data_IF_128696348741
#
_entry.id   IF_128696348741
#
_cell.length_a   1.000
_cell.length_b   1.000
_cell.length_c   1.000
_cell.angle_alpha   90.00
_cell.angle_beta   90.00
_cell.angle_gamma   90.00
#
_symmetry.space_group_name_H-M   'P 1'
#
loop_
_entity.id
_entity.type
_entity.pdbx_description
1 polymer ?
#
# COMPACT_ATOMS: atom_id res chain seq x y z
N UNK A 1 5.61 26.62 24.32
CA UNK A 1 4.83 25.36 23.77
C UNK A 1 5.92 24.24 23.17
N UNK A 2 5.83 22.77 23.59
CA UNK A 2 7.02 22.24 23.04
C UNK A 2 6.66 21.30 21.81
N UNK A 3 6.78 20.90 20.57
CA UNK A 3 6.36 20.36 20.11
C UNK A 3 6.15 18.63 20.40
N UNK A 4 7.26 18.54 21.06
CA UNK A 4 7.38 16.68 21.46
C UNK A 4 6.28 16.18 22.47
N UNK A 5 5.78 17.71 23.35
CA UNK A 5 4.69 16.80 24.64
C UNK A 5 3.52 17.07 23.24
N UNK A 6 3.18 17.89 22.71
CA UNK A 6 2.17 17.95 21.93
C UNK A 6 1.90 16.42 20.65
N UNK A 7 3.14 16.44 20.41
CA UNK A 7 3.04 14.79 19.66
C UNK A 7 3.07 13.79 20.87
N UNK A 8 3.37 13.91 22.23
CA UNK A 8 2.87 13.13 22.98
C UNK A 8 1.69 13.38 23.62
N UNK A 9 0.84 14.37 23.39
CA UNK A 9 -0.24 14.54 23.98
C UNK A 9 -1.48 13.65 22.56
N UNK A 10 -1.09 13.64 21.40
CA UNK A 10 -1.71 12.73 20.24
C UNK A 10 -1.87 11.57 20.36
N UNK A 11 -0.48 10.78 20.86
CA UNK A 11 -0.19 9.73 20.87
C UNK A 11 -1.11 9.06 22.22
N UNK A 12 -1.39 9.91 23.16
CA UNK A 12 -2.36 9.97 24.47
C UNK A 12 -3.87 9.38 23.88
N UNK A 13 -4.05 10.65 22.88
CA UNK A 13 -5.26 10.17 22.13
C UNK A 13 -5.27 9.19 21.62
N UNK A 14 -4.43 8.75 20.95
CA UNK A 14 -4.82 7.79 19.78
C UNK A 14 -5.07 6.13 20.75
N UNK A 15 -4.53 6.40 21.89
CA UNK A 15 -4.22 4.96 22.33
C UNK A 15 -4.75 4.78 23.73
N UNK A 16 -5.55 5.75 24.35
CA UNK A 16 -6.32 6.13 25.17
C UNK A 16 -5.63 6.04 26.53
N UNK A 17 -4.42 6.25 26.89
CA UNK A 17 -3.89 5.35 27.80
C UNK A 17 -2.41 6.10 28.10
N UNK A 18 -1.91 6.78 28.93
CA UNK A 18 -0.48 6.77 29.35
C UNK A 18 0.27 5.71 29.30
N UNK A 19 -0.28 4.72 29.58
CA UNK A 19 0.85 3.83 29.83
C UNK A 19 1.09 2.70 28.59
N UNK A 20 -0.22 2.98 27.34
CA UNK A 20 0.49 2.30 25.75
C UNK A 20 1.42 3.84 25.54
N UNK A 21 1.12 4.83 25.74
CA UNK A 21 1.28 5.60 24.83
C UNK A 21 2.67 5.90 25.09
N UNK A 22 3.52 5.42 26.49
CA UNK A 22 4.70 5.89 26.80
C UNK A 22 5.86 4.64 26.14
N UNK A 23 5.08 3.68 26.09
CA UNK A 23 5.79 2.51 25.85
C UNK A 23 6.23 2.69 24.35
N UNK A 24 4.79 3.39 23.51
CA UNK A 24 4.99 3.37 21.95
C UNK A 24 6.07 4.91 21.61
N UNK A 25 6.12 5.76 22.75
CA UNK A 25 7.40 7.10 22.28
C UNK A 25 8.63 6.10 23.11
N UNK A 26 8.38 5.44 23.85
CA UNK A 26 9.91 4.42 24.57
C UNK A 26 10.01 5.54 25.46
N UNK A 27 9.73 6.46 26.49
CA UNK A 27 9.70 7.00 27.76
C UNK A 27 9.05 6.52 29.10
N UNK A 28 9.06 6.72 30.09
CA UNK A 28 8.91 6.34 30.87
C UNK A 28 7.29 7.12 31.16
N UNK A 29 6.46 6.31 32.07
CA UNK A 29 4.86 7.18 32.30
C UNK A 29 5.22 8.24 32.67
N UNK A 30 6.05 8.34 33.82
CA UNK A 30 6.16 9.69 34.72
C UNK A 30 7.05 11.19 33.70
N UNK A 31 7.72 10.60 32.97
CA UNK A 31 8.17 10.97 32.29
C UNK A 31 7.12 11.85 30.55
N UNK A 32 6.35 11.13 30.47
CA UNK A 32 5.13 11.16 29.25
C UNK A 32 4.01 12.10 30.16
N UNK A 33 3.81 11.71 31.10
CA UNK A 33 2.51 12.56 32.15
C UNK A 33 3.30 14.16 32.36
N UNK A 34 4.20 14.20 32.66
CA UNK A 34 5.41 15.56 32.95
C UNK A 34 5.10 16.72 31.64
N UNK A 35 5.26 16.08 30.69
CA UNK A 35 5.34 16.82 29.62
C UNK A 35 3.84 16.96 29.09
N UNK A 36 2.77 16.45 29.27
CA UNK A 36 1.39 16.76 29.11
C UNK A 36 0.79 17.45 30.30
N UNK A 37 1.09 17.42 31.61
CA UNK A 37 1.06 18.51 32.45
C UNK A 37 1.79 19.72 32.14
N UNK A 38 2.81 20.17 31.28
CA UNK A 38 3.57 21.42 30.91
C UNK A 38 3.17 21.92 30.15
N UNK A 39 2.48 21.37 29.14
CA UNK A 39 1.61 21.56 27.73
C UNK A 39 0.46 22.30 28.19
N UNK A 40 -0.22 21.65 29.15
CA UNK A 40 -1.56 21.64 29.73
C UNK A 40 -1.37 23.18 30.50
N UNK A 41 -0.46 23.60 31.44
CA UNK A 41 0.19 24.62 32.51
C UNK A 41 0.89 25.72 31.29
N UNK A 42 1.56 25.44 29.86
CA UNK A 42 1.59 26.66 28.66
C UNK A 42 0.66 27.06 28.36
N UNK A 43 -0.53 26.11 28.20
CA UNK A 43 -1.67 26.79 27.67
C UNK A 43 -3.25 27.05 28.46
N UNK A 44 -2.20 27.27 29.68
CA UNK A 44 -3.61 27.63 31.12
C UNK A 44 -4.77 26.55 31.08
N UNK A 45 -5.41 25.27 30.50
CA UNK A 45 -6.47 24.80 29.99
C UNK A 45 -5.63 23.38 30.33
N UNK A 46 -6.92 22.57 31.35
CA UNK A 46 -6.51 21.23 31.15
C UNK A 46 -7.19 20.34 29.48
N UNK A 47 -6.40 19.55 29.32
CA UNK A 47 -6.65 18.84 27.83
C UNK A 47 -6.97 17.49 27.83
N UNK A 48 -6.72 16.71 29.49
CA UNK A 48 -7.06 15.47 29.50
C UNK A 48 -7.61 15.09 30.52
N UNK A 49 -9.21 14.53 30.59
CA UNK A 49 -9.71 13.88 31.73
C UNK A 49 -9.09 12.70 32.24
N UNK A 50 -8.58 12.15 33.20
CA UNK A 50 -8.15 11.15 34.06
C UNK A 50 -9.08 10.04 34.52
N UNK A 51 -9.28 9.31 34.25
CA UNK A 51 -10.74 7.94 34.83
C UNK A 51 -10.01 6.91 35.49
N UNK A 52 -10.48 6.06 35.67
CA UNK A 52 -10.50 4.83 36.13
C UNK A 52 -10.57 3.63 35.02
N UNK A 53 -11.26 4.08 34.08
CA UNK A 53 -11.61 3.66 32.94
C UNK A 53 -10.75 3.97 31.84
N UNK A 54 -9.60 4.97 31.75
CA UNK A 54 -8.60 5.80 30.98
C UNK A 54 -8.05 6.93 30.89
N UNK A 55 -7.73 7.50 29.70
CA UNK A 55 -8.06 8.86 29.59
C UNK A 55 -8.76 9.66 28.44
N UNK A 56 -9.60 10.63 28.31
CA UNK A 56 -10.26 11.06 27.62
C UNK A 56 -10.11 12.55 27.77
N UNK A 57 -10.41 13.08 25.79
CA UNK A 57 -10.02 14.55 25.78
C UNK A 57 -11.17 15.69 26.43
N UNK A 58 -11.01 16.77 27.07
CA UNK A 58 -11.58 17.68 27.58
C UNK A 58 -12.13 18.37 25.83
N UNK A 59 -12.71 19.00 26.16
CA UNK A 59 -13.40 20.35 24.84
C UNK A 59 -12.27 20.95 24.15
N UNK A 60 -11.74 21.74 25.52
CA UNK A 60 -10.08 22.50 25.31
C UNK A 60 -9.18 21.43 24.37
N UNK A 61 -8.83 20.08 24.59
CA UNK A 61 -8.65 19.11 24.34
C UNK A 61 -8.45 18.80 22.72
N UNK A 62 -9.97 18.34 22.02
CA UNK A 62 -11.16 18.54 21.03
C UNK A 62 -10.49 20.00 20.71
N UNK A 63 -10.66 21.15 20.43
CA UNK A 63 -10.43 21.86 20.16
C UNK A 63 -8.80 22.00 20.00
N UNK A 64 -8.01 21.94 20.67
CA UNK A 64 -6.88 21.56 20.34
C UNK A 64 -6.10 20.85 19.65
N UNK A 65 -6.67 19.81 19.39
CA UNK A 65 -5.98 18.66 18.00
C UNK A 65 -6.41 19.50 16.88
N UNK A 66 -8.15 19.37 16.44
CA UNK A 66 -8.20 20.45 15.58
C UNK A 66 -7.29 21.17 15.57
N UNK A 67 -6.79 22.54 15.85
CA UNK A 67 -5.94 23.45 15.84
C UNK A 67 -4.50 22.83 15.26
N UNK A 68 -3.98 22.26 16.09
CA UNK A 68 -2.82 21.55 16.07
C UNK A 68 -2.35 20.76 14.85
N UNK A 69 -2.93 19.26 14.42
CA UNK A 69 -2.76 18.98 13.25
C UNK A 69 -2.39 19.47 12.02
N UNK A 70 -3.27 20.83 11.59
CA UNK A 70 -2.69 21.09 10.54
C UNK A 70 -1.32 22.13 10.63
N UNK A 71 -0.77 22.43 11.65
CA UNK A 71 0.03 23.09 11.96
C UNK A 71 1.52 22.03 12.41
N UNK A 72 0.89 20.92 12.85
CA UNK A 72 2.17 19.83 12.58
C UNK A 72 2.26 19.23 11.03
N UNK A 73 1.56 19.22 10.50
CA UNK A 73 1.53 18.68 9.03
C UNK A 73 2.29 19.77 8.15
N UNK A 74 2.08 20.93 8.18
CA UNK A 74 2.88 22.11 7.80
C UNK A 74 4.20 22.29 8.36
N UNK A 75 4.97 22.09 9.62
CA UNK A 75 5.87 21.73 9.79
C UNK A 75 6.75 20.64 9.46
N UNK A 76 5.92 19.67 9.08
CA UNK A 76 6.41 18.11 8.61
C UNK A 76 6.86 19.11 7.36
N UNK A 77 6.00 19.74 6.21
CA UNK A 77 6.28 19.95 4.95
C UNK A 77 8.17 21.18 4.95
N UNK A 78 7.80 21.71 5.97
CA UNK A 78 8.97 22.88 5.92
C UNK A 78 10.36 22.07 6.18
N UNK A 79 10.24 20.79 7.39
CA UNK A 79 11.02 20.39 7.39
C UNK A 79 11.73 19.04 6.40
N UNK A 80 10.67 18.88 5.46
CA UNK A 80 11.04 17.96 4.34
C UNK A 80 11.65 19.28 3.24
N UNK A 81 10.62 20.28 3.18
CA UNK A 81 11.22 21.36 2.11
C UNK A 81 12.82 21.49 2.63
N UNK A 82 13.72 21.38 3.82
CA UNK A 82 15.02 22.17 4.17
C UNK A 82 15.47 21.00 3.67
N UNK A 83 15.39 19.46 4.22
CA UNK A 83 16.21 18.88 3.53
C UNK A 83 16.62 18.62 2.52
N UNK A 84 15.54 19.45 0.96
CA UNK A 84 16.03 19.26 0.08
C UNK A 84 17.41 20.38 -0.53
N UNK A 85 17.42 21.68 0.41
CA UNK A 85 18.59 22.23 0.60
C UNK A 85 20.07 21.49 1.18
N UNK A 86 20.25 20.45 1.52
CA UNK A 86 21.42 19.15 1.79
C UNK A 86 21.98 18.15 0.85
N UNK A 87 21.27 17.85 0.01
CA UNK A 87 21.48 16.58 -0.65
C UNK A 87 20.35 16.58 -1.88
N UNK A 88 20.25 15.66 -2.83
CA UNK A 88 19.70 15.24 -3.58
C UNK A 88 18.26 14.46 -2.77
N UNK A 89 17.52 15.40 -3.02
CA UNK A 89 15.88 14.98 -2.17
C UNK A 89 16.07 13.11 -2.06
N UNK A 90 15.83 12.54 -1.18
CA UNK A 90 15.74 10.89 -1.24
C UNK A 90 14.64 10.73 -0.76
N UNK A 91 13.78 9.92 -1.81
CA UNK A 91 12.28 9.63 -1.01
C UNK A 91 11.54 8.37 -1.70
N UNK A 92 11.62 7.61 -0.33
CA UNK A 92 10.99 6.15 -0.40
C UNK A 92 9.65 6.11 -1.08
N UNK A 93 9.25 5.25 -2.04
CA UNK A 93 8.36 4.48 -2.52
C UNK A 93 7.94 3.21 -2.69
N UNK A 94 6.83 3.08 -1.73
CA UNK A 94 6.14 1.67 -1.59
C UNK A 94 5.74 0.77 -3.02
N UNK A 95 5.93 0.14 -3.53
CA UNK A 95 5.26 -0.49 -4.67
C UNK A 95 4.82 -2.23 -4.93
N UNK A 96 3.94 -2.19 -5.05
CA UNK A 96 3.91 -4.30 -5.45
C UNK A 96 4.57 -4.39 -6.04
N UNK A 97 5.22 -5.70 -6.22
CA UNK A 97 5.70 -6.82 -6.74
C UNK A 97 5.12 -7.18 -8.63
N UNK A 98 3.77 -6.63 -8.33
CA UNK A 98 3.08 -6.71 -9.78
C UNK A 98 3.50 -5.84 -10.26
N UNK A 99 3.16 -4.73 -10.03
CA UNK A 99 3.51 -2.89 -10.47
C UNK A 99 4.74 -2.88 -10.35
N UNK A 100 6.01 -3.05 -10.49
CA UNK A 100 7.13 -2.68 -10.18
C UNK A 100 7.90 -2.56 -11.33
N UNK A 101 7.48 -3.36 -12.16
CA UNK A 101 8.00 -3.45 -13.69
C UNK A 101 7.57 -2.06 -14.46
N UNK A 102 6.79 -1.88 -14.71
CA UNK A 102 5.61 -1.02 -15.09
C UNK A 102 6.00 0.41 -14.66
N UNK A 103 5.99 0.11 -13.28
CA UNK A 103 5.61 2.00 -12.36
C UNK A 103 6.93 2.50 -12.06
N UNK A 104 8.12 1.40 -11.96
CA UNK A 104 9.32 1.93 -12.24
C UNK A 104 10.17 2.30 -13.11
N UNK A 105 10.01 2.31 -14.34
CA UNK A 105 10.52 2.60 -15.29
C UNK A 105 9.81 4.15 -15.71
N UNK A 106 8.37 3.95 -15.46
CA UNK A 106 7.70 5.25 -16.06
C UNK A 106 7.97 6.48 -15.10
N UNK A 107 8.06 6.07 -13.53
CA UNK A 107 8.27 7.04 -12.81
C UNK A 107 10.33 7.75 -12.81
N UNK A 108 11.23 6.78 -13.44
CA UNK A 108 12.46 7.12 -14.36
C UNK A 108 12.46 8.27 -15.01
N UNK A 109 11.39 8.45 -15.72
CA UNK A 109 11.63 9.26 -16.76
C UNK A 109 10.81 10.78 -16.21
N UNK A 110 9.93 10.74 -15.30
CA UNK A 110 9.41 12.13 -14.61
C UNK A 110 10.11 12.45 -13.34
N UNK A 111 10.95 11.71 -12.51
CA UNK A 111 11.51 12.24 -11.63
C UNK A 111 12.80 13.31 -12.01
N UNK A 112 13.72 13.09 -12.80
CA UNK A 112 14.58 14.07 -13.37
C UNK A 112 16.14 13.11 -12.25
N UNK A 113 16.81 13.98 -12.63
CA UNK A 113 18.47 13.72 -12.01
C UNK A 113 18.17 14.06 -10.87
N UNK A 114 17.23 15.00 -9.99
CA UNK A 114 17.64 16.15 -8.81
C UNK A 114 16.68 15.05 -8.02
N UNK A 115 15.98 13.95 -8.19
CA UNK A 115 15.46 12.90 -7.24
C UNK A 115 16.17 11.71 -7.22
N UNK A 116 16.29 11.04 -5.66
CA UNK A 116 16.48 10.03 -5.41
C UNK A 116 15.77 8.68 -5.35
N UNK A 117 15.10 8.14 -5.65
CA UNK A 117 14.18 6.96 -5.66
C UNK A 117 14.31 5.62 -4.60
N UNK A 118 14.36 5.90 -3.58
CA UNK A 118 14.41 3.93 -2.59
C UNK A 118 12.98 3.39 -3.38
N UNK A 119 13.34 2.56 -3.93
CA UNK A 119 12.21 1.73 -4.14
C UNK A 119 11.88 0.02 -2.69
N UNK A 120 10.65 0.04 -2.38
CA UNK A 120 10.54 -0.69 -1.56
C UNK A 120 9.11 -1.78 -2.30
N UNK A 121 9.86 -2.93 -2.64
CA UNK A 121 8.77 -3.80 -3.69
C UNK A 121 8.34 -4.74 -2.14
N UNK A 122 6.68 -4.91 -1.80
CA UNK A 122 6.55 -5.43 -0.77
C UNK A 122 5.28 -5.74 -0.98
N UNK A 123 4.53 -6.34 -0.53
CA UNK A 123 3.38 -6.81 -0.90
C UNK A 123 1.99 -5.66 0.33
N UNK A 124 0.98 -5.42 0.03
CA UNK A 124 -0.24 -4.42 0.65
C UNK A 124 0.40 -4.46 1.92
N UNK A 125 0.32 -5.38 3.21
CA UNK A 125 0.06 -5.22 4.40
C UNK A 125 1.17 -4.31 4.56
N UNK A 126 2.29 -5.50 3.60
CA UNK A 126 3.91 -4.66 4.55
C UNK A 126 3.98 -3.11 4.28
N UNK A 127 3.40 -2.61 3.03
CA UNK A 127 3.51 -1.60 2.62
C UNK A 127 2.88 -0.39 3.61
N UNK A 128 1.62 -0.57 3.58
CA UNK A 128 0.63 -0.28 4.70
C UNK A 128 1.57 0.01 6.05
N UNK A 129 1.45 -0.96 6.61
CA UNK A 129 2.75 -0.69 8.07
C UNK A 129 3.94 0.36 7.86
N UNK A 130 4.68 0.15 6.20
CA UNK A 130 5.77 1.29 5.92
C UNK A 130 4.86 2.78 6.09
N UNK A 131 4.27 2.77 5.62
CA UNK A 131 3.54 3.90 5.60
C UNK A 131 3.18 4.50 6.64
N UNK A 132 1.93 3.71 7.51
CA UNK A 132 2.05 4.46 8.68
C UNK A 132 2.94 4.68 9.44
N UNK A 133 4.18 3.97 9.35
CA UNK A 133 4.99 4.17 10.13
C UNK A 133 6.06 5.07 9.47
N UNK A 134 5.61 6.16 8.52
CA UNK A 134 6.29 7.40 7.63
C UNK A 134 7.46 6.62 7.33
N UNK A 135 7.78 5.26 6.71
CA UNK A 135 9.02 5.02 6.33
C UNK A 135 9.10 4.88 5.05
N UNK A 136 8.11 5.21 4.40
CA UNK A 136 7.97 5.51 2.81
C UNK A 136 6.60 6.80 2.42
N UNK A 137 7.11 7.59 1.64
CA UNK A 137 6.21 8.77 1.39
C UNK A 137 5.16 8.46 0.81
N UNK A 138 4.80 7.53 -0.62
CA UNK A 138 3.85 6.85 -1.23
C UNK A 138 4.27 6.10 -1.59
N UNK A 139 2.85 5.19 -2.11
CA UNK A 139 3.02 4.19 -2.30
C UNK A 139 2.04 3.56 -3.53
N UNK A 140 2.13 2.26 -4.32
CA UNK A 140 1.74 1.34 -5.24
C UNK A 140 0.69 0.52 -5.27
N UNK A 141 -0.42 0.64 -4.69
CA UNK A 141 -1.23 -0.66 -4.42
C UNK A 141 -3.08 -0.80 -4.70
N UNK A 142 -3.11 -1.79 -4.49
CA UNK A 142 -4.62 -2.35 -4.76
C UNK A 142 -5.41 -2.39 -3.59
N UNK A 143 -5.09 -1.48 -2.69
CA UNK A 143 -5.94 -1.95 -1.67
C UNK A 143 -6.18 0.22 -1.27
N UNK A 144 -7.49 0.27 -0.89
CA UNK A 144 -7.70 1.96 -0.19
C UNK A 144 -6.82 2.02 1.05
N UNK A 145 -6.63 2.76 1.28
CA UNK A 145 -5.74 3.36 2.42
C UNK A 145 -6.35 4.36 3.29
N UNK A 146 -7.25 3.81 4.56
CA UNK A 146 -7.38 5.35 5.82
C UNK A 146 -5.71 6.18 6.31
N UNK A 147 -6.65 7.28 6.37
CA UNK A 147 -5.77 8.05 7.10
C UNK A 147 -4.58 8.29 5.82
N UNK A 148 -5.04 8.62 4.46
CA UNK A 148 -3.54 9.53 3.82
C UNK A 148 -4.29 10.34 3.40
N UNK A 149 -3.19 11.01 2.94
CA UNK A 149 -3.48 12.74 2.66
C UNK A 149 -3.76 12.37 1.10
N UNK A 150 -3.54 11.76 0.28
CA UNK A 150 -3.84 11.73 -0.99
C UNK A 150 -3.92 10.12 -1.46
N UNK A 151 -5.20 9.85 -1.95
CA UNK A 151 -5.50 9.01 -2.78
C UNK A 151 -6.33 9.31 -4.23
N UNK A 152 -5.33 8.22 -5.15
CA UNK A 152 -5.69 8.55 -6.46
C UNK A 152 -6.16 7.47 -7.28
N UNK A 153 -6.83 6.90 -7.50
CA UNK A 153 -7.81 5.96 -8.54
C UNK A 153 -6.32 5.58 -9.67
N UNK A 154 -5.45 5.04 -10.06
CA UNK A 154 -4.58 5.11 -11.48
C UNK A 154 -5.53 4.63 -12.60
N UNK A 155 -6.10 3.11 -12.04
CA UNK A 155 -6.55 2.24 -13.20
C UNK A 155 -7.14 1.10 -13.17
N UNK A 156 -8.66 0.52 -13.29
CA UNK A 156 -8.52 -0.68 -13.13
C UNK A 156 -7.88 -1.52 -14.64
N UNK A 157 -7.14 -2.96 -13.19
CA UNK A 157 -6.60 -3.83 -13.89
C UNK A 157 -7.08 -5.33 -13.97
N UNK A 158 -7.43 -5.90 -15.04
CA UNK A 158 -8.14 -6.77 -15.21
C UNK A 158 -6.84 -8.18 -15.22
N UNK A 159 -7.50 -9.11 -14.46
CA UNK A 159 -7.08 -10.45 -13.87
C UNK A 159 -7.29 -11.56 -14.83
N UNK A 160 -6.66 -11.54 -15.60
CA UNK A 160 -6.44 -12.65 -17.16
C UNK A 160 -5.80 -14.42 -16.59
N UNK A 161 -6.54 -15.50 -17.65
CA UNK A 161 -6.22 -16.26 -17.22
C UNK A 161 -4.95 -17.08 -18.16
N UNK A 162 -3.68 -17.47 -17.86
CA UNK A 162 -2.79 -17.41 -18.59
C UNK A 162 -2.26 -18.98 -19.11
N UNK A 163 -1.56 -19.64 -19.96
CA UNK A 163 -2.15 -20.95 -20.60
C UNK A 163 -0.41 -21.18 -21.23
N UNK A 164 -0.15 -22.35 -21.58
CA UNK A 164 0.96 -22.64 -22.19
C UNK A 164 0.77 -22.68 -23.80
N UNK A 165 1.31 -22.39 -25.29
CA UNK A 165 1.20 -22.59 -26.51
C UNK A 165 0.33 -24.11 -26.88
N UNK A 166 0.80 -25.13 -25.87
CA UNK A 166 0.20 -26.78 -26.12
C UNK A 166 -0.94 -27.03 -25.10
N UNK A 167 -1.53 -25.85 -24.56
CA UNK A 167 -2.69 -25.97 -23.47
C UNK A 167 -4.02 -25.62 -24.61
N UNK A 168 -5.06 -27.00 -24.25
CA UNK A 168 -6.36 -27.14 -25.08
C UNK A 168 -7.10 -25.85 -25.08
N UNK A 169 -7.10 -24.89 -23.97
CA UNK A 169 -7.78 -23.74 -24.06
C UNK A 169 -6.88 -22.55 -25.08
N UNK A 170 -5.72 -22.46 -25.67
CA UNK A 170 -4.68 -21.84 -25.91
C UNK A 170 -5.83 -20.69 -27.26
N UNK A 171 -6.99 -21.51 -27.78
CA UNK A 171 -7.66 -20.50 -28.85
C UNK A 171 -8.90 -20.04 -28.45
N UNK A 172 -9.19 -20.17 -26.96
CA UNK A 172 -10.51 -19.60 -26.27
C UNK A 172 -9.79 -17.64 -26.10
N UNK A 173 -10.84 -17.53 -26.35
CA UNK A 173 -10.71 -15.79 -26.00
C UNK A 173 -11.35 -15.64 -24.70
N UNK A 174 -11.66 -16.61 -23.79
CA UNK A 174 -13.21 -16.05 -22.93
C UNK A 174 -13.11 -17.67 -22.14
N UNK A 175 -12.81 -17.71 -20.61
CA UNK A 175 -13.06 -19.14 -20.04
C UNK A 175 -13.86 -18.88 -19.00
N UNK A 176 -14.43 -19.63 -18.20
CA UNK A 176 -15.27 -19.46 -17.26
C UNK A 176 -14.43 -19.99 -15.87
N UNK A 177 -14.74 -19.57 -14.61
CA UNK A 177 -14.41 -20.22 -13.73
C UNK A 177 -14.39 -21.60 -13.37
N UNK A 178 -15.72 -22.20 -13.52
CA UNK A 178 -15.67 -23.69 -13.59
C UNK A 178 -14.94 -24.50 -14.42
N UNK A 179 -14.56 -23.95 -15.72
CA UNK A 179 -13.55 -24.84 -16.71
C UNK A 179 -12.49 -24.87 -15.99
N UNK A 180 -11.92 -24.08 -14.86
CA UNK A 180 -10.60 -24.08 -14.06
C UNK A 180 -10.31 -24.93 -12.85
N UNK A 181 -11.68 -25.47 -12.43
CA UNK A 181 -11.44 -26.27 -10.97
C UNK A 181 -11.07 -27.54 -11.33
N UNK A 182 -10.56 -28.34 -12.05
CA UNK A 182 -9.63 -29.18 -12.38
C UNK A 182 -8.28 -28.56 -12.65
N UNK A 183 -7.56 -27.37 -13.00
CA UNK A 183 -6.84 -27.12 -13.41
C UNK A 183 -5.83 -27.11 -12.86
N UNK A 184 -4.39 -27.57 -12.91
CA UNK A 184 -2.89 -27.32 -12.09
C UNK A 184 -2.99 -25.72 -12.10
N UNK A 185 -2.94 -24.89 -10.77
CA UNK A 185 -2.80 -23.24 -10.22
C UNK A 185 -1.19 -23.21 -10.14
N UNK A 186 -0.52 -22.16 -10.56
CA UNK A 186 0.43 -21.78 -9.95
C UNK A 186 0.15 -20.33 -9.55
N UNK A 187 0.63 -19.79 -8.67
CA UNK A 187 -0.06 -18.72 -7.65
C UNK A 187 0.83 -18.31 -7.06
N UNK A 188 0.36 -16.88 -6.50
CA UNK A 188 0.71 -16.28 -5.78
C UNK A 188 0.66 -16.59 -4.31
N UNK A 189 1.59 -16.28 -3.45
CA UNK A 189 1.79 -16.75 -1.52
C UNK A 189 -0.32 -15.75 -1.55
N UNK A 190 -0.52 -16.64 -0.48
CA UNK A 190 -1.41 -16.32 0.35
C UNK A 190 -1.74 -14.56 1.11
N UNK A 191 -0.50 -14.06 0.72
CA UNK A 191 -0.47 -12.94 1.17
C UNK A 191 -0.78 -12.02 1.05
N UNK A 192 -0.76 -12.00 -0.52
CA UNK A 192 -1.15 -11.22 -1.92
C UNK A 192 -2.47 -11.25 -1.81
N UNK A 193 -2.94 -9.91 -2.38
CA UNK A 193 -4.40 -10.04 -2.77
C UNK A 193 -5.23 -10.41 -4.21
N UNK A 194 -4.40 -10.26 -4.89
CA UNK A 194 -4.56 -11.23 -5.95
C UNK A 194 -5.41 -12.98 -5.60
N UNK A 195 -4.34 -13.42 -4.93
CA UNK A 195 -4.55 -14.53 -4.35
C UNK A 195 -6.00 -14.76 -3.79
N UNK A 196 -5.74 -13.73 -2.97
CA UNK A 196 -7.50 -14.05 -2.00
C UNK A 196 -8.34 -13.71 -3.02
N UNK A 197 -8.39 -12.86 -4.07
CA UNK A 197 -9.34 -12.61 -4.91
C UNK A 197 -9.50 -14.14 -5.64
N UNK A 198 -8.41 -15.04 -6.13
CA UNK A 198 -9.05 -16.28 -6.74
C UNK A 198 -9.12 -17.26 -6.19
N UNK A 199 -8.93 -17.05 -4.99
CA UNK A 199 -9.41 -17.96 -3.83
C UNK A 199 -10.88 -18.26 -3.57
N UNK A 200 -11.34 -16.79 -3.26
CA UNK A 200 -12.19 -16.12 -3.22
C UNK A 200 -13.63 -16.75 -4.46
N UNK A 201 -13.31 -16.47 -5.58
CA UNK A 201 -13.71 -16.99 -6.89
C UNK A 201 -13.98 -18.27 -6.83
N UNK A 202 -12.93 -19.35 -6.35
CA UNK A 202 -13.23 -20.59 -6.36
C UNK A 202 -13.78 -21.07 -4.95
N UNK A 203 -14.32 -20.49 -4.38
CA UNK A 203 -14.85 -20.60 -3.36
C UNK A 203 -16.48 -20.15 -3.67
N UNK A 204 -16.87 -19.10 -4.13
CA UNK A 204 -17.94 -18.63 -5.02
C UNK A 204 -18.33 -20.21 -5.62
N UNK A 205 -17.94 -20.67 -6.51
CA UNK A 205 -18.19 -21.94 -7.16
C UNK A 205 -18.22 -23.29 -6.42
N UNK A 206 -17.70 -23.39 -5.39
CA UNK A 206 -17.98 -24.44 -4.62
C UNK A 206 -16.72 -25.30 -4.89
N UNK A 207 -15.67 -24.97 -5.42
CA UNK A 207 -14.01 -25.13 -5.51
C UNK A 207 -13.15 -24.64 -4.79
N UNK A 208 -12.13 -25.66 -4.69
CA UNK A 208 -11.00 -25.71 -4.10
C UNK A 208 -9.66 -25.44 -5.46
N UNK A 209 -8.80 -24.62 -5.44
CA UNK A 209 -7.89 -24.46 -6.28
C UNK A 209 -7.00 -25.48 -6.06
N UNK A 210 -6.31 -26.52 -7.56
CA UNK A 210 -5.15 -27.18 -7.37
C UNK A 210 -3.73 -26.52 -7.64
N UNK A 211 -3.33 -26.63 -5.89
CA UNK A 211 -1.90 -25.58 -6.35
C UNK A 211 -1.03 -26.03 -6.50
N UNK A 212 -0.29 -26.32 -7.40
CA UNK A 212 0.98 -26.56 -7.84
C UNK A 212 2.38 -26.29 -7.42
N UNK A 213 2.39 -24.79 -7.69
CA UNK A 213 3.57 -23.97 -6.77
C UNK A 213 3.01 -22.36 -6.89
N UNK A 214 4.01 -22.08 -5.68
CA UNK A 214 3.38 -20.55 -5.08
C UNK A 214 4.78 -19.82 -5.23
N UNK A 215 4.92 -18.44 -6.07
CA UNK A 215 6.04 -17.81 -5.88
C UNK A 215 5.66 -16.30 -5.71
N UNK A 216 6.12 -15.46 -5.14
CA UNK A 216 6.15 -13.84 -5.25
C UNK A 216 6.20 -13.26 -6.50
N UNK A 217 6.77 -13.86 -7.56
CA UNK A 217 7.02 -13.02 -8.97
C UNK A 217 6.22 -13.87 -10.08
N UNK A 218 6.34 -12.79 -11.07
CA UNK A 218 5.02 -13.50 -12.23
C UNK A 218 5.86 -14.20 -13.18
N UNK A 219 7.14 -13.57 -13.33
CA UNK A 219 8.26 -14.24 -14.56
C UNK A 219 8.66 -15.94 -14.22
N UNK A 220 8.99 -16.04 -13.22
CA UNK A 220 8.91 -17.67 -12.35
C UNK A 220 7.20 -18.50 -12.85
N UNK A 221 6.52 -17.78 -13.11
CA UNK A 221 5.23 -18.12 -12.95
C UNK A 221 4.53 -18.42 -14.35
N UNK A 222 5.39 -17.25 -15.33
CA UNK A 222 5.34 -17.45 -16.50
C UNK A 222 6.00 -18.73 -17.43
N UNK A 223 7.06 -18.97 -16.48
CA UNK A 223 8.18 -19.40 -17.37
C UNK A 223 7.90 -20.91 -17.01
N UNK A 224 7.17 -21.20 -15.93
CA UNK A 224 5.93 -22.88 -15.40
C UNK A 224 5.39 -23.24 -16.44
N UNK A 225 4.28 -21.41 -16.61
CA UNK A 225 3.18 -22.10 -17.59
C UNK A 225 3.64 -22.35 -18.80
N UNK A 226 4.83 -21.50 -19.65
CA UNK A 226 4.92 -21.80 -20.79
C UNK A 226 5.48 -23.61 -21.08
N UNK A 227 6.32 -23.61 -19.69
CA UNK A 227 7.07 -25.16 -20.33
C UNK A 227 5.27 -26.37 -19.45
N UNK A 228 4.09 -25.79 -19.69
CA UNK A 228 3.27 -27.01 -19.76
C UNK A 228 3.04 -27.42 -17.69
N UNK A 229 3.60 -26.88 -16.81
CA UNK A 229 3.49 -27.58 -15.71
C UNK A 229 1.92 -26.98 -14.69
N UNK A 230 1.36 -25.91 -15.46
CA UNK A 230 -0.12 -25.65 -14.89
C UNK A 230 -0.24 -24.60 -15.82
N UNK A 231 -1.34 -24.00 -15.53
CA UNK A 231 -1.85 -22.16 -15.47
C UNK A 231 -1.82 -21.48 -14.49
N UNK A 232 -1.86 -19.83 -14.73
CA UNK A 232 -1.52 -19.27 -14.24
C UNK A 232 -3.34 -17.87 -13.73
N UNK A 233 -3.79 -17.32 -12.86
CA UNK A 233 -4.47 -15.96 -12.92
C UNK A 233 -3.69 -15.04 -12.35
N UNK A 234 -3.09 -14.04 -13.73
CA UNK A 234 -2.06 -12.63 -13.43
C UNK A 234 -3.13 -11.55 -14.03
N UNK A 235 -2.54 -10.64 -13.19
CA UNK A 235 -2.76 -9.17 -13.42
C UNK A 235 -2.38 -8.94 -15.16
N UNK A 236 -3.45 -8.27 -16.07
CA UNK A 236 -2.80 -8.19 -17.59
C UNK A 236 -1.73 -7.80 -17.85
N UNK A 237 -1.21 -6.87 -17.34
CA UNK A 237 0.05 -5.91 -17.20
C UNK A 237 1.21 -6.61 -17.07
N UNK A 238 0.97 -7.84 -16.16
CA UNK A 238 2.31 -8.61 -16.11
C UNK A 238 2.41 -9.72 -17.05
N UNK A 239 1.52 -9.86 -17.68
CA UNK A 239 1.49 -10.93 -18.72
C UNK A 239 1.98 -10.43 -20.26
N UNK A 240 1.87 -9.17 -20.21
CA UNK A 240 2.03 -8.26 -21.65
C UNK A 240 3.14 -8.66 -22.75
N UNK A 241 3.70 -9.13 -22.00
CA UNK A 241 5.71 -8.80 -22.64
C UNK A 241 6.06 -10.31 -22.80
N UNK A 242 5.41 -11.04 -22.02
CA UNK A 242 5.34 -12.89 -23.19
C UNK A 242 4.37 -13.17 -23.75
N UNK A 243 3.08 -12.90 -23.53
CA UNK A 243 2.12 -12.81 -24.80
C UNK A 243 2.49 -12.34 -25.86
N UNK A 244 2.88 -11.26 -25.83
CA UNK A 244 3.94 -10.21 -26.93
C UNK A 244 5.11 -11.26 -27.73
N UNK A 245 6.00 -11.76 -27.23
CA UNK A 245 7.17 -12.72 -27.35
C UNK A 245 6.39 -14.32 -27.86
N UNK A 246 4.96 -14.32 -27.66
CA UNK A 246 4.49 -15.90 -27.94
C UNK A 246 4.94 -17.03 -26.98
N UNK A 247 5.27 -16.98 -26.04
CA UNK A 247 5.67 -17.96 -25.21
C UNK A 247 4.37 -18.50 -24.21
N UNK A 248 3.27 -17.38 -24.22
CA UNK A 248 2.04 -18.00 -23.71
C UNK A 248 0.87 -17.29 -24.27
N UNK A 249 -0.23 -17.78 -23.82
CA UNK A 249 -1.50 -17.00 -24.22
C UNK A 249 -2.04 -16.32 -22.87
N UNK A 250 -3.07 -15.48 -22.68
CA UNK A 250 -3.86 -14.60 -22.17
C UNK A 250 -5.43 -14.36 -22.17
N UNK A 251 -6.32 -15.26 -21.54
CA UNK A 251 -7.59 -15.89 -22.06
C UNK A 251 -8.58 -14.42 -20.63
N UNK A 252 -9.61 -14.22 -21.05
CA UNK A 252 -10.50 -13.48 -20.35
C UNK A 252 -11.20 -14.30 -19.85
N UNK A 253 -11.30 -13.86 -18.09
CA UNK A 253 -12.13 -14.97 -17.32
C UNK A 253 -13.95 -14.07 -17.40
N UNK A 254 -14.48 -15.38 -17.47
CA UNK A 254 -16.05 -14.61 -17.00
C UNK A 254 -16.34 -15.41 -15.56
N UNK A 255 -16.96 -14.67 -14.41
CA UNK A 255 -17.27 -13.19 -14.98
C UNK A 255 -15.78 -12.67 -14.72
N UNK A 256 -15.54 -11.46 -15.19
CA UNK A 256 -14.67 -11.05 -15.10
C UNK A 256 -14.16 -10.23 -13.81
N UNK A 257 -12.76 -10.73 -13.34
CA UNK A 257 -11.96 -10.44 -12.49
C UNK A 257 -11.14 -8.66 -12.74
N UNK A 258 -11.42 -8.20 -11.80
CA UNK A 258 -10.54 -6.88 -11.63
C UNK A 258 -9.73 -6.49 -10.42
N UNK A 259 -9.08 -5.64 -10.27
CA UNK A 259 -8.32 -5.03 -9.14
C UNK A 259 -8.22 -3.60 -9.69
N UNK A 260 -8.37 -2.49 -8.53
CA UNK A 260 -8.03 -1.16 -8.83
C UNK A 260 -6.83 -0.73 -8.52
N UNK A 261 -5.77 -0.23 -9.16
CA UNK A 261 -5.05 0.36 -8.77
C UNK A 261 -4.35 1.67 -7.97
N UNK A 262 -3.82 1.65 -6.84
CA UNK A 262 -4.10 3.25 -5.98
C UNK A 262 -3.11 3.75 -5.96
N UNK A 263 -2.16 5.20 -6.64
CA UNK A 263 -1.77 6.15 -5.78
C UNK A 263 -1.67 6.41 -4.38
N UNK A 264 -0.99 6.42 -3.37
CA UNK A 264 -1.42 6.55 -1.78
C UNK A 264 0.08 7.64 -1.71
N UNK A 265 -0.84 8.76 -1.05
CA UNK A 265 0.72 10.12 -0.95
C UNK A 265 0.40 10.59 0.86
N UNK A 266 0.98 10.93 1.62
CA UNK A 266 0.98 11.36 2.78
C UNK A 266 1.60 12.83 2.17
N UNK A 267 1.32 13.44 0.99
CA UNK A 267 1.45 14.91 0.44
C UNK A 267 0.22 14.94 -0.55
N UNK A 268 -0.11 16.12 -0.58
CA UNK A 268 -1.22 16.44 -1.62
C UNK A 268 -0.78 16.83 -3.22
N UNK A 269 0.37 17.15 -2.91
CA UNK A 269 1.16 17.72 -4.13
C UNK A 269 2.40 16.82 -4.51
N UNK A 270 2.27 15.34 -4.57
CA UNK A 270 3.47 14.26 -5.02
C UNK A 270 3.68 14.80 -6.50
N UNK A 271 5.21 15.11 -7.47
CA UNK A 271 5.98 15.03 -8.11
C UNK A 271 5.23 14.01 -9.25
N UNK A 272 5.17 12.73 -9.16
CA UNK A 272 4.77 11.73 -9.07
C UNK A 272 3.24 11.22 -9.42
N UNK A 273 2.23 12.12 -9.18
CA UNK A 273 1.24 12.58 -9.56
C UNK A 273 0.90 13.22 -11.01
N UNK A 274 1.21 14.31 -11.27
CA UNK A 274 1.20 14.74 -11.99
C UNK A 274 1.89 13.93 -13.18
N UNK A 275 2.40 13.22 -12.92
CA UNK A 275 3.07 12.63 -14.51
C UNK A 275 2.54 11.04 -14.49
N UNK A 276 1.55 10.84 -13.87
CA UNK A 276 0.64 9.99 -14.83
C UNK A 276 -0.81 10.27 -15.21
N UNK A 277 -1.32 11.49 -15.09
CA UNK A 277 -2.36 12.30 -15.64
C UNK A 277 -2.59 12.11 -17.24
N UNK A 278 -1.32 12.11 -17.72
CA UNK A 278 -1.43 11.67 -19.06
C UNK A 278 -1.73 10.54 -19.50
N UNK A 279 -2.96 10.35 -19.59
CA UNK A 279 -4.20 9.22 -20.43
C UNK A 279 -3.12 8.47 -21.20
N UNK A 280 -2.46 7.33 -20.58
CA UNK A 280 -2.18 6.44 -22.03
C UNK A 280 -1.93 4.76 -21.12
#
# INVERSE_FOLDING_TARGET
MDLEAVRSFLEVKNTRSLSKASKLLHISQPALSKQIQRLEADLEVTLLKRSAQGVELTEAGELFITRMLPILKHIYEVKTEMKTFQEKRKISIGILPSLAAHYISKCKDVLGEELEVEWKIEHTKVLMGLFKERKIEAMFVDSVVEGATCIKEMREEKIVCVVSNDHLYKEKTVIRMEDLQNEKLIVYPEICDVRKMITNMFQGIGAKPIIVFETSYAEPMLAMVGAGLGITLLPEMSVKQAVKQGNVHAISIEPPLARKIYFVSHMEENPLLQSFDDGS
#
